data_IF_384491436945
#
_entry.id   IF_384491436945
#
_cell.length_a   1.000
_cell.length_b   1.000
_cell.length_c   1.000
_cell.angle_alpha   90.00
_cell.angle_beta   90.00
_cell.angle_gamma   90.00
#
_symmetry.space_group_name_H-M   'P 1'
#
loop_
_entity.id
_entity.type
_entity.pdbx_description
1 polymer ?
#
# COMPACT_ATOMS: atom_id res chain seq x y z
N UNK A 1 34.09 86.03 13.20
CA UNK A 1 34.81 84.88 13.68
C UNK A 1 33.96 83.50 14.50
N UNK A 2 33.22 82.70 13.46
CA UNK A 2 32.69 81.49 14.38
C UNK A 2 32.41 81.02 13.27
N UNK A 3 33.13 79.82 13.21
CA UNK A 3 33.18 78.89 11.92
C UNK A 3 34.34 77.70 11.88
N UNK A 4 34.89 77.36 12.81
CA UNK A 4 35.72 76.53 13.57
C UNK A 4 35.16 75.19 14.85
N UNK A 5 34.79 76.08 15.69
CA UNK A 5 34.38 74.96 16.77
C UNK A 5 32.75 74.23 16.56
N UNK A 6 32.27 74.56 15.90
CA UNK A 6 30.73 73.84 15.66
C UNK A 6 30.97 73.26 14.06
N UNK A 7 32.08 72.80 13.65
CA UNK A 7 32.51 71.67 12.73
C UNK A 7 33.29 70.55 13.33
N UNK A 8 33.82 70.98 14.81
CA UNK A 8 34.71 69.61 15.19
C UNK A 8 33.32 69.08 16.21
N UNK A 9 32.74 69.61 16.51
CA UNK A 9 31.10 69.25 18.00
C UNK A 9 30.71 67.99 17.00
N UNK A 10 29.87 68.92 15.83
CA UNK A 10 29.22 67.78 14.34
C UNK A 10 30.10 66.30 14.07
N UNK A 11 31.83 66.56 13.73
CA UNK A 11 31.82 65.46 13.49
C UNK A 11 31.98 63.87 14.55
N UNK A 12 32.45 64.88 16.29
CA UNK A 12 32.66 63.99 16.89
C UNK A 12 30.49 63.41 17.30
N UNK A 13 29.68 63.55 17.18
CA UNK A 13 28.78 63.49 17.42
C UNK A 13 28.35 62.16 16.16
N UNK A 14 28.76 62.40 15.36
CA UNK A 14 28.90 61.52 13.62
C UNK A 14 29.67 60.39 14.27
N UNK A 15 30.47 60.77 14.93
CA UNK A 15 31.92 59.24 15.34
C UNK A 15 30.90 58.37 16.48
N UNK A 16 30.27 58.90 17.49
CA UNK A 16 29.20 58.48 18.55
C UNK A 16 28.23 57.62 17.68
N UNK A 17 27.86 58.56 17.05
CA UNK A 17 26.70 57.57 16.38
C UNK A 17 26.70 56.46 15.76
N UNK A 18 28.19 56.80 14.78
CA UNK A 18 28.28 55.71 14.07
C UNK A 18 29.00 54.17 14.76
N UNK A 19 29.94 54.68 16.17
CA UNK A 19 30.22 53.45 16.97
C UNK A 19 28.80 53.17 17.82
N UNK A 20 27.65 53.73 18.15
CA UNK A 20 26.49 53.07 18.73
C UNK A 20 26.00 52.39 17.58
N UNK A 21 25.76 52.66 16.26
CA UNK A 21 25.68 51.83 15.34
C UNK A 21 25.95 50.37 15.12
N UNK A 22 27.03 50.56 15.08
CA UNK A 22 28.30 49.53 15.40
C UNK A 22 28.08 48.94 15.93
N UNK A 23 28.20 49.20 17.61
CA UNK A 23 27.58 48.22 18.44
C UNK A 23 26.47 47.85 18.61
N UNK A 24 25.35 48.43 18.23
CA UNK A 24 23.92 47.74 17.91
C UNK A 24 24.40 46.30 16.67
N UNK A 25 24.62 47.15 15.49
CA UNK A 25 24.66 45.77 14.60
C UNK A 25 25.90 44.54 14.97
N UNK A 26 26.67 44.92 16.27
CA UNK A 26 27.44 43.59 16.84
C UNK A 26 26.46 43.08 17.67
N UNK A 27 25.54 43.64 18.25
CA UNK A 27 24.62 43.39 19.24
C UNK A 27 23.46 42.36 18.54
N UNK A 28 22.91 42.67 17.54
CA UNK A 28 21.92 42.51 16.33
C UNK A 28 22.82 41.20 15.88
N UNK A 29 23.58 40.82 15.54
CA UNK A 29 24.98 40.38 15.23
C UNK A 29 24.72 39.10 16.28
N UNK A 30 25.76 39.35 17.35
CA UNK A 30 25.51 38.49 18.63
C UNK A 30 24.39 37.95 19.36
N UNK A 31 22.92 38.69 19.14
CA UNK A 31 21.96 37.82 19.31
C UNK A 31 21.18 36.64 17.91
N UNK A 32 21.68 37.04 17.11
CA UNK A 32 21.35 36.38 15.91
C UNK A 32 22.08 34.76 16.06
N UNK A 33 22.68 34.42 17.16
CA UNK A 33 22.86 33.06 17.70
C UNK A 33 21.61 33.31 18.80
N UNK A 34 20.88 33.18 18.97
CA UNK A 34 19.90 32.06 19.77
C UNK A 34 19.46 31.14 19.12
N UNK A 35 19.60 30.19 20.22
CA UNK A 35 20.06 28.70 19.78
C UNK A 35 18.93 28.21 18.81
N UNK A 36 19.26 28.25 17.47
CA UNK A 36 18.97 27.26 16.46
C UNK A 36 18.75 25.95 17.31
N UNK A 37 17.63 26.04 17.42
CA UNK A 37 17.07 24.49 18.35
C UNK A 37 16.90 23.43 16.57
N UNK A 38 17.50 22.26 17.21
CA UNK A 38 18.29 21.34 16.01
C UNK A 38 16.48 21.43 15.29
N UNK A 39 16.13 21.16 14.03
CA UNK A 39 15.36 20.80 13.30
C UNK A 39 14.71 18.86 13.39
N UNK A 40 15.75 18.58 14.00
CA UNK A 40 15.74 17.41 14.27
C UNK A 40 15.68 16.86 15.59
N UNK A 41 14.38 16.29 16.22
CA UNK A 41 13.72 15.69 17.64
C UNK A 41 14.34 14.25 17.73
N UNK A 42 15.71 14.24 18.57
CA UNK A 42 15.87 12.81 18.67
C UNK A 42 15.11 12.24 19.52
N UNK A 43 14.49 11.15 19.74
CA UNK A 43 13.74 10.18 20.67
C UNK A 43 14.50 9.47 21.31
N UNK A 44 16.07 9.62 21.80
CA UNK A 44 16.96 9.58 23.07
C UNK A 44 17.10 10.89 23.63
N UNK A 45 17.05 12.19 23.64
CA UNK A 45 16.63 13.10 24.05
C UNK A 45 15.67 13.27 24.91
N UNK A 46 14.55 12.78 24.50
CA UNK A 46 13.14 12.51 25.09
C UNK A 46 12.65 11.46 26.17
N UNK A 47 13.67 10.46 25.99
CA UNK A 47 14.33 9.13 27.67
C UNK A 47 14.02 8.01 26.56
N UNK A 48 13.52 7.71 25.29
CA UNK A 48 13.75 6.72 25.04
C UNK A 48 14.94 5.61 24.90
N UNK A 49 14.95 4.45 25.57
CA UNK A 49 16.03 3.66 25.24
C UNK A 49 16.39 2.61 24.43
N UNK A 50 15.21 2.49 23.46
CA UNK A 50 15.60 1.48 22.32
C UNK A 50 16.44 0.38 22.73
N UNK A 51 16.11 -0.16 23.63
CA UNK A 51 16.75 -1.42 23.87
C UNK A 51 15.99 -2.87 23.96
N UNK A 52 15.10 -2.54 23.53
CA UNK A 52 14.02 -3.64 23.04
C UNK A 52 13.34 -4.37 24.84
N UNK A 53 13.48 -3.54 25.77
CA UNK A 53 12.96 -4.64 27.04
C UNK A 53 12.20 -2.82 27.31
N UNK A 54 12.48 -1.73 27.34
CA UNK A 54 12.06 -0.54 28.24
C UNK A 54 10.90 0.06 26.88
N UNK A 55 9.72 0.17 27.59
CA UNK A 55 8.73 0.94 27.12
C UNK A 55 9.01 2.25 26.46
N UNK A 56 8.94 2.56 25.31
CA UNK A 56 9.49 3.73 24.96
C UNK A 56 8.53 4.47 24.16
N UNK A 57 7.24 4.40 24.62
CA UNK A 57 6.04 4.99 24.44
C UNK A 57 5.72 6.50 24.58
N UNK A 58 5.87 6.51 25.46
CA UNK A 58 5.85 7.62 26.09
C UNK A 58 7.27 9.11 25.35
N UNK A 59 8.48 8.59 25.57
CA UNK A 59 9.44 9.03 25.14
C UNK A 59 9.48 9.57 23.20
N UNK A 60 9.03 8.57 22.77
CA UNK A 60 8.80 8.68 21.28
C UNK A 60 7.74 9.36 20.88
N UNK A 61 6.47 9.60 21.46
CA UNK A 61 5.03 10.01 21.48
C UNK A 61 5.53 11.72 21.61
N UNK A 62 6.36 11.80 22.78
CA UNK A 62 6.76 13.70 23.03
C UNK A 62 7.32 13.54 22.05
N UNK A 63 8.48 13.18 21.37
CA UNK A 63 9.23 13.59 20.62
C UNK A 63 8.26 13.65 19.17
N UNK A 64 7.59 12.53 18.86
CA UNK A 64 6.26 13.06 17.64
C UNK A 64 5.13 14.32 17.70
N UNK A 65 4.35 14.46 19.51
CA UNK A 65 4.08 15.70 19.76
C UNK A 65 4.39 16.76 19.34
N UNK A 66 6.06 16.86 19.46
CA UNK A 66 6.69 18.27 18.72
C UNK A 66 7.02 18.34 17.11
N UNK A 67 6.68 16.72 16.96
CA UNK A 67 7.22 17.20 15.42
C UNK A 67 6.64 17.91 14.02
N UNK A 68 5.57 18.90 14.68
CA UNK A 68 5.20 19.41 13.04
C UNK A 68 6.05 20.88 12.85
N UNK A 69 6.38 20.45 11.60
CA UNK A 69 7.38 20.90 10.82
C UNK A 69 8.94 20.57 11.29
N UNK A 70 9.16 19.69 11.41
CA UNK A 70 10.70 19.09 12.37
C UNK A 70 10.61 17.73 11.72
N UNK A 71 11.99 17.07 11.71
CA UNK A 71 12.41 15.43 11.64
C UNK A 71 12.20 15.06 12.98
N UNK A 72 11.95 13.76 13.21
CA UNK A 72 11.86 13.04 14.40
C UNK A 72 12.31 11.72 13.92
N UNK A 73 13.71 11.88 14.86
CA UNK A 73 14.99 10.81 14.42
C UNK A 73 14.79 9.55 15.33
N UNK A 74 14.92 8.10 15.31
CA UNK A 74 15.24 7.28 15.81
C UNK A 74 16.47 6.63 15.21
N UNK A 75 17.30 6.67 16.22
CA UNK A 75 18.60 6.00 16.47
C UNK A 75 18.63 4.18 16.46
N UNK A 76 19.37 3.63 15.53
CA UNK A 76 19.48 1.87 15.55
C UNK A 76 18.99 1.65 16.98
N UNK A 77 18.54 0.80 16.86
CA UNK A 77 17.86 -0.10 18.33
C UNK A 77 16.31 -0.51 18.02
N UNK A 78 15.90 -1.23 19.33
CA UNK A 78 14.59 -1.77 19.07
C UNK A 78 13.84 -1.14 20.48
N UNK A 79 12.53 -0.57 19.73
CA UNK A 79 11.31 0.13 20.41
C UNK A 79 10.60 -0.22 20.92
N UNK A 80 10.52 -0.85 22.04
CA UNK A 80 9.28 -1.67 22.05
C UNK A 80 8.22 -0.54 22.76
N UNK A 81 6.78 -0.73 22.37
CA UNK A 81 5.38 -0.27 22.69
C UNK A 81 4.12 -0.47 23.12
N UNK A 82 3.99 -0.09 24.18
CA UNK A 82 2.57 -0.31 24.74
C UNK A 82 1.07 0.38 24.11
N UNK A 83 1.61 1.26 23.17
CA UNK A 83 0.53 1.89 22.80
C UNK A 83 0.47 2.63 21.56
N UNK A 84 -0.16 2.63 20.17
CA UNK A 84 -0.28 2.91 19.28
C UNK A 84 0.50 4.41 19.07
N UNK A 85 1.71 4.73 18.35
CA UNK A 85 2.47 6.21 17.96
C UNK A 85 1.57 6.94 16.97
N UNK A 86 0.84 8.29 17.19
CA UNK A 86 0.31 9.15 16.82
C UNK A 86 1.44 10.02 16.27
N UNK A 87 1.19 9.91 14.65
CA UNK A 87 2.17 11.04 13.67
C UNK A 87 1.04 12.16 13.32
N UNK A 88 1.44 13.25 13.31
CA UNK A 88 0.59 14.33 12.68
C UNK A 88 1.12 15.34 11.90
N UNK A 89 0.79 15.84 11.29
CA UNK A 89 1.22 17.06 10.18
C UNK A 89 2.43 17.57 10.30
N UNK A 90 2.73 17.62 8.83
CA UNK A 90 4.20 18.22 8.69
C UNK A 90 5.36 17.68 9.30
N UNK A 91 5.47 16.23 9.51
CA UNK A 91 6.01 15.58 10.27
C UNK A 91 6.99 14.25 9.49
N UNK A 92 8.38 14.92 9.20
CA UNK A 92 9.64 13.57 8.83
C UNK A 92 9.82 12.72 9.67
N UNK A 93 9.47 11.76 9.95
CA UNK A 93 10.24 10.42 10.92
C UNK A 93 10.85 9.35 10.40
N UNK A 94 12.13 9.45 11.06
CA UNK A 94 12.98 8.57 10.21
C UNK A 94 13.76 8.12 10.94
N UNK A 95 14.96 6.49 10.40
CA UNK A 95 15.00 6.13 10.88
C UNK A 95 16.93 5.43 10.35
N UNK A 96 17.59 4.88 11.38
CA UNK A 96 18.98 4.40 10.33
C UNK A 96 19.57 3.10 11.12
N UNK A 97 17.82 2.52 11.18
CA UNK A 97 17.83 0.78 11.61
C UNK A 97 17.02 1.03 12.92
N UNK A 98 16.50 1.51 12.90
CA UNK A 98 15.41 1.46 14.51
C UNK A 98 14.67 0.30 13.95
N UNK A 99 14.01 -0.31 14.93
CA UNK A 99 12.98 -1.35 14.98
C UNK A 99 12.06 -0.93 16.18
N UNK A 100 10.57 -0.72 15.43
CA UNK A 100 9.19 -0.38 16.42
C UNK A 100 8.72 -1.41 16.61
N UNK A 101 8.17 -2.21 17.38
CA UNK A 101 7.28 -3.08 17.52
C UNK A 101 6.55 -2.96 19.07
N UNK A 102 5.10 -3.40 19.18
CA UNK A 102 4.55 -3.58 20.35
C UNK A 102 4.84 -4.13 21.07
N UNK A 103 4.80 -4.57 22.59
CA UNK A 103 5.01 -5.24 23.57
C UNK A 103 3.90 -6.01 23.60
N UNK A 104 2.57 -5.50 23.20
CA UNK A 104 1.46 -6.46 23.87
C UNK A 104 0.91 -6.08 22.55
N UNK A 105 -0.69 -6.71 22.45
CA UNK A 105 -1.15 -6.67 21.05
C UNK A 105 -1.77 -5.64 20.56
N UNK A 106 -1.53 -5.06 19.56
CA UNK A 106 -2.15 -3.70 19.33
C UNK A 106 -3.03 -3.78 18.15
N UNK A 107 -4.12 -2.49 17.77
CA UNK A 107 -4.68 -2.12 16.36
C UNK A 107 -3.56 -1.93 15.81
N UNK A 108 -2.90 -1.16 15.45
CA UNK A 108 -1.93 -0.06 14.56
C UNK A 108 -0.63 -0.11 15.45
N UNK A 109 0.46 -0.11 14.85
CA UNK A 109 1.65 0.46 15.45
C UNK A 109 1.84 1.77 15.59
N UNK A 110 1.48 2.11 14.71
CA UNK A 110 1.41 3.79 13.77
C UNK A 110 0.12 4.02 13.30
N UNK A 111 -0.43 5.74 13.55
CA UNK A 111 -0.98 6.42 13.36
C UNK A 111 -0.95 7.19 12.69
N UNK A 112 -1.15 7.53 11.52
CA UNK A 112 -1.21 9.11 10.70
C UNK A 112 -2.52 9.23 11.06
N UNK A 113 -2.21 10.97 11.00
CA UNK A 113 -3.35 12.30 11.59
C UNK A 113 -3.21 13.43 10.82
N UNK A 114 -3.28 13.56 9.95
CA UNK A 114 -2.39 15.25 8.96
C UNK A 114 -2.03 14.85 8.01
N UNK A 115 -1.59 16.00 7.75
CA UNK A 115 -1.48 16.39 5.67
C UNK A 115 0.46 16.68 6.19
N UNK A 116 0.99 15.79 5.19
CA UNK A 116 2.25 16.35 4.44
C UNK A 116 3.46 15.52 5.60
N UNK A 117 2.71 13.98 6.26
CA UNK A 117 3.68 13.34 6.65
C UNK A 117 3.98 11.99 6.07
N UNK A 118 5.93 11.91 5.75
CA UNK A 118 6.66 11.40 5.48
C UNK A 118 7.55 10.35 6.67
N UNK A 119 7.01 9.28 6.71
CA UNK A 119 8.02 7.91 7.79
C UNK A 119 8.77 7.55 6.17
N UNK A 120 9.88 7.26 6.91
CA UNK A 120 11.09 6.22 5.88
C UNK A 120 12.11 5.34 7.17
N UNK A 121 12.83 4.62 6.38
CA UNK A 121 13.92 3.88 6.91
C UNK A 121 13.93 3.31 7.66
N UNK A 122 12.00 2.71 8.43
CA UNK A 122 11.74 2.23 9.35
C UNK A 122 11.57 0.93 9.64
N UNK A 123 11.99 -0.28 10.30
CA UNK A 123 11.03 -1.19 10.64
C UNK A 123 10.52 -1.57 11.64
N UNK A 124 9.18 -1.61 10.90
CA UNK A 124 7.35 -1.70 11.79
C UNK A 124 6.86 -3.17 11.74
N UNK A 125 7.51 -3.79 13.00
CA UNK A 125 7.04 -5.13 13.30
C UNK A 125 6.34 -5.62 14.14
N UNK A 126 5.01 -6.21 13.87
CA UNK A 126 4.08 -6.74 14.58
C UNK A 126 4.38 -7.97 15.71
N UNK A 127 5.26 -8.44 15.43
CA UNK A 127 5.84 -9.51 16.07
C UNK A 127 5.42 -11.08 16.37
N UNK A 128 3.66 -11.04 15.31
CA UNK A 128 3.01 -12.01 14.85
C UNK A 128 2.04 -11.74 16.01
N UNK A 129 1.85 -10.20 17.15
CA UNK A 129 0.82 -10.39 18.00
C UNK A 129 0.12 -9.05 17.70
N UNK A 130 0.35 -8.05 16.23
CA UNK A 130 -0.48 -6.92 16.41
C UNK A 130 -0.70 -6.46 14.87
N UNK A 131 -2.04 -6.34 14.79
CA UNK A 131 -3.26 -6.22 14.16
C UNK A 131 -2.89 -6.23 12.52
N UNK A 132 -2.33 -4.38 12.73
CA UNK A 132 -2.03 -3.36 11.93
C UNK A 132 -0.39 -2.88 11.47
N UNK A 133 0.10 -2.15 10.54
CA UNK A 133 1.33 -1.94 10.76
C UNK A 133 1.19 -0.12 11.18
N UNK A 134 0.76 0.20 9.79
CA UNK A 134 0.41 1.56 9.83
C UNK A 134 -0.80 1.89 8.94
N UNK A 135 -1.44 2.61 10.30
CA UNK A 135 -2.90 3.52 9.64
C UNK A 135 -2.45 5.09 9.00
N UNK A 136 -3.24 5.25 7.68
CA UNK A 136 -3.12 6.48 7.61
C UNK A 136 -4.97 6.65 7.66
N UNK A 137 -5.38 7.35 8.79
CA UNK A 137 -6.43 7.62 8.81
C UNK A 137 -7.29 8.54 8.05
N UNK A 138 -8.51 8.76 8.48
CA UNK A 138 -9.79 9.54 7.36
C UNK A 138 -9.07 11.30 7.99
N UNK A 139 -8.96 12.17 7.06
CA UNK A 139 -8.49 13.58 6.78
C UNK A 139 -7.27 13.70 6.77
N UNK A 140 -6.62 12.33 6.28
CA UNK A 140 -5.04 12.65 6.25
C UNK A 140 -5.06 13.32 4.75
N UNK A 141 -3.63 13.28 4.55
CA UNK A 141 -3.19 13.88 3.42
C UNK A 141 -1.59 13.83 2.53
N UNK A 142 -1.29 13.69 1.42
CA UNK A 142 0.40 13.70 1.25
C UNK A 142 0.82 12.89 1.95
N UNK A 143 0.48 11.53 2.32
CA UNK A 143 1.60 10.74 3.71
C UNK A 143 2.11 9.87 2.45
N UNK A 144 3.18 10.31 3.04
CA UNK A 144 4.32 8.73 2.16
C UNK A 144 5.05 7.69 3.21
N UNK A 145 5.16 6.59 3.11
CA UNK A 145 5.87 5.86 3.82
C UNK A 145 6.82 5.22 2.52
N UNK A 146 8.07 5.53 3.07
CA UNK A 146 8.61 4.92 1.89
C UNK A 146 10.16 3.86 2.37
N UNK A 147 11.15 3.02 1.93
CA UNK A 147 12.16 2.77 2.02
C UNK A 147 11.88 2.03 3.85
N UNK A 148 10.67 1.36 3.93
CA UNK A 148 10.25 0.77 5.25
C UNK A 148 9.88 -0.67 5.45
N UNK A 149 10.07 -1.55 6.04
CA UNK A 149 9.86 -2.44 6.91
C UNK A 149 8.67 -2.65 7.48
N UNK A 150 7.67 -3.40 6.63
CA UNK A 150 6.68 -3.66 7.89
C UNK A 150 6.30 -4.81 7.75
N UNK A 151 6.39 -5.68 8.35
CA UNK A 151 6.74 -7.26 8.87
C UNK A 151 5.85 -8.20 10.11
N UNK A 152 5.55 -9.31 10.11
CA UNK A 152 5.15 -10.23 10.52
C UNK A 152 3.75 -9.41 12.06
N UNK A 153 2.81 -9.58 10.95
CA UNK A 153 1.79 -8.96 11.51
C UNK A 153 0.38 -10.30 11.14
N UNK A 154 -0.46 -10.29 12.66
CA UNK A 154 -1.19 -11.22 12.66
C UNK A 154 -2.16 -10.62 14.06
N UNK A 155 -3.24 -11.66 14.46
CA UNK A 155 -4.49 -11.29 15.02
C UNK A 155 -3.61 -11.78 16.59
N UNK A 156 -4.07 -10.69 17.55
CA UNK A 156 -3.65 -10.82 19.18
C UNK A 156 -4.72 -11.74 19.42
N UNK A 157 -3.83 -12.66 20.74
CA UNK A 157 -4.59 -13.62 21.36
C UNK A 157 -5.90 -13.99 22.54
N UNK A 158 -6.09 -12.75 23.04
CA UNK A 158 -6.79 -12.29 24.16
C UNK A 158 -7.18 -10.77 24.01
N UNK A 159 -7.44 -10.07 23.01
CA UNK A 159 -8.36 -9.23 22.48
C UNK A 159 -9.38 -9.37 21.84
N UNK A 160 -9.86 -7.91 21.62
CA UNK A 160 -11.34 -7.29 20.61
C UNK A 160 -10.89 -7.29 19.20
N UNK A 161 -9.42 -7.71 18.79
CA UNK A 161 -8.84 -7.35 17.93
C UNK A 161 -8.48 -9.29 17.25
N UNK A 162 -8.95 -9.64 17.75
CA UNK A 162 -8.43 -11.23 17.38
C UNK A 162 -9.22 -11.95 16.39
N UNK A 163 -10.64 -11.09 16.24
CA UNK A 163 -11.10 -11.21 15.19
C UNK A 163 -11.10 -9.92 13.75
N UNK A 164 -10.72 -9.60 14.27
CA UNK A 164 -9.81 -8.22 12.97
C UNK A 164 -9.27 -8.58 11.50
N UNK A 165 -9.25 -8.00 10.95
CA UNK A 165 -8.51 -8.19 9.44
C UNK A 165 -7.29 -7.31 9.78
N UNK A 166 -6.21 -8.71 9.54
CA UNK A 166 -4.77 -8.32 9.98
C UNK A 166 -4.32 -6.96 8.46
N UNK A 167 -3.59 -6.16 8.56
CA UNK A 167 -3.06 -5.41 7.51
C UNK A 167 -1.64 -4.64 7.62
N UNK A 168 -0.93 -5.13 7.12
CA UNK A 168 0.43 -4.14 6.68
C UNK A 168 0.09 -3.17 7.43
N UNK A 169 -0.38 -2.32 5.74
CA UNK A 169 -0.52 -0.92 5.55
C UNK A 169 -2.10 -0.70 5.62
N UNK A 170 -2.60 0.16 6.18
CA UNK A 170 -4.02 0.47 5.87
C UNK A 170 -3.97 1.83 5.67
N UNK A 171 -5.46 2.12 4.71
CA UNK A 171 -5.66 3.58 4.27
C UNK A 171 -6.91 3.54 4.20
N UNK A 172 -7.68 4.39 5.01
CA UNK A 172 -8.93 4.54 4.98
C UNK A 172 -9.77 5.56 4.34
N UNK A 173 -10.65 5.77 4.01
CA UNK A 173 -11.87 7.04 3.23
C UNK A 173 -11.69 8.03 3.71
N UNK A 174 -11.47 9.47 3.00
CA UNK A 174 -12.21 10.14 3.37
C UNK A 174 -10.32 10.73 3.58
N UNK A 175 -9.12 9.58 2.85
CA UNK A 175 -7.62 10.41 2.62
C UNK A 175 -7.38 10.74 1.31
N UNK A 176 -5.80 11.54 1.14
CA UNK A 176 -6.10 11.92 -0.21
C UNK A 176 -4.47 12.18 -0.48
N UNK A 177 -3.95 11.45 -1.67
CA UNK A 177 -2.45 11.18 -1.68
C UNK A 177 -1.92 10.68 -0.91
N UNK A 178 -1.65 9.23 -1.02
CA UNK A 178 -1.30 8.65 0.23
C UNK A 178 -0.62 7.35 -0.93
N UNK A 179 0.72 7.52 -0.30
CA UNK A 179 2.29 6.46 -1.14
C UNK A 179 2.57 5.78 -0.42
N UNK A 180 2.78 4.27 -0.44
CA UNK A 180 3.77 3.27 -0.22
C UNK A 180 4.66 3.24 -1.03
N UNK A 181 6.20 3.75 -1.47
CA UNK A 181 6.96 3.48 -2.35
C UNK A 181 8.35 2.58 -1.20
N UNK A 182 9.09 2.23 -2.37
CA UNK A 182 10.65 1.41 -2.20
C UNK A 182 10.78 0.28 -0.59
N UNK A 183 9.14 0.15 -0.54
CA UNK A 183 9.06 -0.68 1.04
C UNK A 183 8.95 -2.89 0.57
N UNK A 184 9.52 -3.07 1.87
CA UNK A 184 8.91 -4.13 2.21
C UNK A 184 7.68 -4.69 3.15
N UNK A 185 6.65 -5.45 2.60
CA UNK A 185 5.75 -6.31 2.98
C UNK A 185 6.17 -7.42 3.43
N UNK A 186 6.27 -8.34 4.54
CA UNK A 186 6.54 -9.69 4.72
C UNK A 186 5.49 -9.92 5.99
N UNK A 187 5.55 -11.57 5.82
CA UNK A 187 4.44 -12.36 7.41
C UNK A 187 3.65 -11.62 7.23
N UNK A 188 2.54 -11.31 6.92
CA UNK A 188 0.66 -10.92 7.36
C UNK A 188 0.36 -12.31 7.01
N UNK A 189 -0.31 -12.49 8.21
CA UNK A 189 -0.82 -13.94 8.26
C UNK A 189 -2.23 -13.72 9.50
N UNK A 190 -3.06 -14.18 8.93
CA UNK A 190 -4.49 -14.19 9.54
C UNK A 190 -4.61 -15.43 10.21
N UNK A 191 -5.02 -15.37 11.51
CA UNK A 191 -4.74 -17.10 12.22
C UNK A 191 -6.24 -17.32 12.77
N UNK A 192 -7.05 -16.59 12.95
CA UNK A 192 -8.30 -16.52 13.27
C UNK A 192 -9.80 -16.07 12.27
N UNK A 193 -10.83 -16.76 12.19
CA UNK A 193 -11.54 -15.90 11.39
C UNK A 193 -12.15 -14.48 11.88
N UNK A 194 -12.68 -13.70 10.74
CA UNK A 194 -13.47 -12.47 11.28
C UNK A 194 -14.33 -12.73 11.87
N UNK A 195 -14.89 -11.83 12.06
CA UNK A 195 -16.26 -11.79 13.18
C UNK A 195 -17.45 -11.27 11.98
N UNK A 196 -18.15 -12.06 11.81
CA UNK A 196 -19.12 -12.26 10.75
C UNK A 196 -19.06 -13.02 9.63
N UNK A 197 -17.93 -13.54 9.66
CA UNK A 197 -17.52 -14.24 8.31
C UNK A 197 -16.23 -15.30 8.62
N UNK A 198 -16.87 -16.47 8.43
CA UNK A 198 -15.98 -17.82 9.07
C UNK A 198 -14.64 -18.19 8.31
N UNK A 199 -14.01 -16.86 7.78
CA UNK A 199 -12.54 -16.71 6.89
C UNK A 199 -11.70 -16.54 7.37
N UNK A 200 -10.43 -16.79 7.47
CA UNK A 200 -9.11 -15.84 7.60
C UNK A 200 -8.69 -15.10 7.05
N UNK A 201 -9.02 -13.62 7.13
CA UNK A 201 -8.43 -12.88 6.24
C UNK A 201 -7.21 -11.71 6.52
N UNK A 202 -7.01 -11.75 5.90
CA UNK A 202 -5.18 -10.45 5.89
C UNK A 202 -4.90 -10.14 4.53
N UNK A 203 -4.25 -8.68 4.66
CA UNK A 203 -4.05 -7.72 3.54
C UNK A 203 -2.56 -7.00 3.81
N UNK A 204 -1.76 -7.58 2.39
CA UNK A 204 -0.65 -6.30 2.72
C UNK A 204 -0.68 -5.42 2.62
N UNK A 205 -1.42 -4.91 2.02
CA UNK A 205 -2.16 -3.21 1.48
C UNK A 205 -3.59 -3.19 1.59
N UNK A 206 -4.34 -2.44 2.79
CA UNK A 206 -5.73 -2.61 2.83
C UNK A 206 -6.56 -0.67 2.69
N UNK A 207 -7.17 -0.62 1.60
CA UNK A 207 -7.62 0.37 1.13
C UNK A 207 -9.38 0.75 1.21
N UNK A 208 -9.73 1.05 2.40
CA UNK A 208 -11.32 0.77 2.66
C UNK A 208 -11.74 1.68 3.73
N UNK A 209 -13.24 2.26 3.58
CA UNK A 209 -13.61 3.18 4.60
C UNK A 209 -13.47 2.13 6.02
N UNK A 210 -13.34 2.89 7.02
CA UNK A 210 -13.33 2.74 8.31
C UNK A 210 -14.91 2.86 8.69
N UNK A 211 -15.77 3.31 8.57
CA UNK A 211 -17.38 3.51 8.83
C UNK A 211 -17.72 4.43 7.48
N UNK A 212 -19.18 3.94 7.72
CA UNK A 212 -19.90 4.35 6.53
C UNK A 212 -19.87 5.87 5.84
N UNK A 213 -19.63 6.88 6.84
CA UNK A 213 -19.39 8.48 6.61
C UNK A 213 -18.11 8.42 5.92
N UNK A 214 -17.51 7.59 6.01
CA UNK A 214 -15.94 7.97 5.07
C UNK A 214 -16.20 8.35 3.85
N UNK A 215 -15.65 9.13 3.01
CA UNK A 215 -15.79 9.42 1.53
C UNK A 215 -14.87 8.40 1.02
N UNK A 216 -14.75 8.22 0.00
CA UNK A 216 -13.82 7.49 -1.48
C UNK A 216 -12.17 8.43 -0.94
N UNK A 217 -10.98 7.25 -0.58
CA UNK A 217 -10.00 7.73 -0.82
C UNK A 217 -9.55 8.31 -1.92
N UNK A 218 -8.69 9.24 -2.17
CA UNK A 218 -8.39 9.23 -3.38
C UNK A 218 -6.71 9.69 -3.83
N UNK A 219 -6.01 9.25 -4.93
CA UNK A 219 -5.00 9.24 -5.25
C UNK A 219 -4.21 8.28 -4.62
N UNK A 220 -4.55 7.20 -4.53
CA UNK A 220 -2.97 6.22 -3.50
C UNK A 220 -2.31 5.74 -4.51
N UNK A 221 -1.03 5.87 -4.00
CA UNK A 221 0.16 4.96 -4.74
C UNK A 221 0.89 3.81 -4.00
N UNK A 222 0.77 2.76 -4.33
CA UNK A 222 1.78 1.95 -4.24
C UNK A 222 2.43 1.04 -5.46
N UNK A 223 4.04 1.55 -4.29
CA UNK A 223 4.92 1.63 -5.78
C UNK A 223 6.64 0.85 -5.36
N UNK A 224 7.34 0.10 -6.13
CA UNK A 224 8.37 0.07 -6.14
C UNK A 224 8.29 -1.21 -4.68
N UNK A 225 7.38 -1.72 -4.56
CA UNK A 225 7.25 -2.52 -3.26
C UNK A 225 7.26 -4.13 -3.17
N UNK A 226 8.36 -4.63 -2.42
CA UNK A 226 7.50 -6.03 -2.38
C UNK A 226 6.98 -6.80 -0.84
N UNK A 227 5.98 -7.56 -2.03
CA UNK A 227 5.32 -8.17 -1.02
C UNK A 227 5.47 -9.98 -0.63
N UNK A 228 5.77 -9.91 0.33
CA UNK A 228 5.90 -11.76 0.61
C UNK A 228 5.20 -12.34 1.94
N UNK A 229 4.44 -13.71 1.83
CA UNK A 229 4.26 -14.34 2.77
C UNK A 229 2.51 -13.69 3.46
N UNK A 230 1.85 -13.40 2.07
CA UNK A 230 0.47 -12.85 2.67
C UNK A 230 -0.87 -13.99 2.61
N UNK A 231 -1.08 -14.26 4.12
CA UNK A 231 -2.67 -15.57 4.20
C UNK A 231 -2.88 -15.65 5.58
N UNK A 232 -4.18 -16.58 5.31
CA UNK A 232 -3.66 -17.87 4.63
C UNK A 232 -4.75 -17.61 2.82
N UNK A 233 -4.45 -18.92 2.12
CA UNK A 233 -4.99 -19.30 1.26
C UNK A 233 -6.60 -18.76 1.10
N UNK A 234 -7.31 -18.71 2.61
CA UNK A 234 -8.44 -17.95 2.63
C UNK A 234 -8.88 -17.02 2.04
N UNK A 235 -8.32 -15.74 2.40
CA UNK A 235 -8.63 -14.79 1.98
C UNK A 235 -7.85 -13.91 2.12
N UNK A 236 -6.18 -14.10 1.98
CA UNK A 236 -4.71 -13.57 1.87
C UNK A 236 -4.09 -12.60 0.66
N UNK A 237 -4.29 -11.47 0.69
CA UNK A 237 -4.50 -10.71 -1.04
C UNK A 237 -3.38 -9.63 -0.30
N UNK A 238 -2.48 -9.43 -1.45
CA UNK A 238 -1.41 -8.67 -1.05
C UNK A 238 -1.92 -7.21 -1.20
N UNK A 239 -2.68 -6.71 -2.43
CA UNK A 239 -3.06 -5.62 -2.55
C UNK A 239 -5.06 -5.24 -2.15
N UNK A 240 -5.46 -4.74 -1.75
CA UNK A 240 -7.45 -4.77 -1.62
C UNK A 240 -7.15 -3.41 -1.62
N UNK A 241 -8.42 -3.13 -2.35
CA UNK A 241 -8.89 -1.98 -2.59
C UNK A 241 -10.36 -2.13 -2.16
N UNK A 242 -11.68 -1.81 -1.70
CA UNK A 242 -12.99 -2.12 -1.31
C UNK A 242 -13.66 -1.20 -0.42
N UNK A 243 -15.09 -1.27 -0.49
CA UNK A 243 -15.91 -0.13 0.02
C UNK A 243 -16.28 0.68 -0.27
N UNK A 244 -15.82 1.09 -1.45
CA UNK A 244 -15.91 2.89 -2.01
C UNK A 244 -17.01 2.55 -3.24
N UNK A 245 -17.42 3.69 -3.80
CA UNK A 245 -18.76 3.73 -4.83
C UNK A 245 -18.02 4.51 -5.49
N UNK A 246 -16.80 5.50 -5.11
CA UNK A 246 -16.21 6.79 -6.33
C UNK A 246 -15.05 5.67 -6.62
N UNK A 247 -14.30 6.50 -7.96
CA UNK A 247 -13.37 6.49 -8.12
C UNK A 247 -11.84 6.57 -6.95
N UNK A 248 -11.19 5.17 -6.82
CA UNK A 248 -9.98 6.03 -5.85
C UNK A 248 -8.63 6.26 -6.52
N UNK A 249 -8.53 6.50 -7.64
CA UNK A 249 -7.24 6.79 -8.43
C UNK A 249 -6.14 5.75 -8.01
N UNK A 250 -6.24 4.63 -7.80
CA UNK A 250 -5.22 3.53 -7.44
C UNK A 250 -4.56 3.05 -8.76
N UNK A 251 -3.14 3.93 -8.11
CA UNK A 251 -2.11 3.10 -9.00
C UNK A 251 -0.67 2.38 -7.89
N UNK A 252 -1.14 0.67 -8.89
CA UNK A 252 -0.36 -0.14 -8.51
C UNK A 252 1.00 -0.19 -9.58
N UNK A 253 2.16 0.26 -9.01
CA UNK A 253 3.34 0.39 -10.28
C UNK A 253 4.55 -0.61 -9.58
N UNK A 254 5.45 -1.31 -10.61
CA UNK A 254 6.34 -1.57 -10.26
C UNK A 254 6.76 -2.37 -8.86
N UNK A 255 5.62 -3.36 -8.54
CA UNK A 255 5.30 -4.26 -7.10
C UNK A 255 6.04 -5.45 -7.34
N UNK A 256 6.71 -6.28 -6.91
CA UNK A 256 6.81 -7.43 -6.36
C UNK A 256 6.03 -8.26 -5.57
N UNK A 257 5.47 -9.38 -6.31
CA UNK A 257 4.54 -10.31 -5.14
C UNK A 257 5.16 -11.72 -5.28
N UNK A 258 5.67 -12.11 -4.26
CA UNK A 258 6.05 -13.61 -4.09
C UNK A 258 5.17 -14.36 -2.61
N UNK A 259 4.93 -15.81 -2.80
CA UNK A 259 4.52 -16.29 -2.16
C UNK A 259 2.67 -15.63 -0.88
N UNK A 260 2.52 -14.86 -1.91
CA UNK A 260 0.41 -14.45 -1.52
C UNK A 260 -0.27 -15.32 -2.15
N UNK A 261 -0.95 -15.62 -0.96
CA UNK A 261 -1.80 -17.08 -0.87
C UNK A 261 -3.29 -17.07 -1.74
N UNK A 262 -3.58 -16.10 -1.90
CA UNK A 262 -5.37 -16.01 -2.85
C UNK A 262 -5.03 -14.86 -4.06
N UNK A 263 -4.94 -13.78 -3.33
CA UNK A 263 -4.68 -12.65 -5.08
C UNK A 263 -3.44 -11.71 -4.45
N UNK A 264 -2.63 -11.85 -5.65
CA UNK A 264 -1.37 -10.10 -5.56
C UNK A 264 -2.54 -9.13 -5.19
N UNK A 265 -3.57 -9.03 -5.98
CA UNK A 265 -4.24 -7.37 -6.04
C UNK A 265 -5.76 -7.77 -6.42
N UNK A 266 -6.49 -6.68 -5.35
CA UNK A 266 -8.06 -7.23 -5.99
C UNK A 266 -8.45 -5.82 -6.01
N UNK A 267 -9.66 -5.90 -7.11
CA UNK A 267 -9.95 -4.55 -7.17
C UNK A 267 -11.38 -4.89 -6.49
N UNK A 268 -12.29 -3.83 -5.83
CA UNK A 268 -13.86 -3.79 -5.20
C UNK A 268 -13.93 -2.67 -5.46
N UNK A 269 -13.21 -1.43 -5.70
CA UNK A 269 -13.51 -0.33 -5.61
C UNK A 269 -13.32 0.12 -6.86
N UNK A 270 -13.51 1.44 -7.73
CA UNK A 270 -13.54 1.78 -9.08
C UNK A 270 -12.31 2.58 -9.49
N UNK A 271 -11.50 2.68 -10.66
CA UNK A 271 -10.57 3.05 -10.79
C UNK A 271 -9.05 3.12 -10.49
N UNK A 272 -8.29 2.15 -10.78
CA UNK A 272 -7.55 1.18 -10.77
C UNK A 272 -6.34 1.26 -12.02
N UNK A 273 -5.23 1.80 -11.70
CA UNK A 273 -3.92 1.61 -12.49
C UNK A 273 -2.97 0.53 -12.29
N UNK A 274 -2.90 -0.62 -12.99
CA UNK A 274 -2.10 -1.96 -12.39
C UNK A 274 -1.31 -2.01 -13.72
N UNK A 275 0.00 -1.90 -13.04
CA UNK A 275 1.15 -1.55 -14.45
C UNK A 275 2.62 -1.73 -14.02
N UNK A 276 3.23 -2.90 -14.88
CA UNK A 276 4.18 -2.86 -14.38
C UNK A 276 5.12 -4.05 -13.00
N UNK A 277 3.88 -4.78 -12.57
CA UNK A 277 4.46 -5.31 -11.31
C UNK A 277 4.65 -6.75 -11.83
N UNK A 278 5.30 -7.43 -10.91
CA UNK A 278 6.03 -8.71 -11.44
C UNK A 278 5.07 -9.48 -10.46
N UNK A 279 4.24 -10.58 -10.80
CA UNK A 279 3.16 -11.36 -9.39
C UNK A 279 3.83 -13.01 -10.25
N UNK A 280 4.41 -13.87 -9.19
CA UNK A 280 4.71 -14.86 -8.97
C UNK A 280 4.18 -15.63 -7.85
N UNK A 281 3.22 -16.83 -8.37
CA UNK A 281 3.00 -18.20 -7.76
C UNK A 281 3.94 -18.71 -7.30
N UNK A 282 4.14 -18.78 -6.11
CA UNK A 282 5.59 -19.53 -5.35
C UNK A 282 5.18 -20.80 -4.69
N UNK A 283 3.64 -20.87 -4.90
CA UNK A 283 3.17 -22.52 -4.38
C UNK A 283 2.88 -23.32 -5.41
N UNK A 284 3.12 -24.65 -5.00
CA UNK A 284 2.79 -26.17 -5.96
C UNK A 284 1.95 -27.09 -5.06
N UNK A 285 0.86 -27.33 -5.12
CA UNK A 285 0.45 -28.23 -3.61
C UNK A 285 0.46 -28.46 -2.99
N UNK A 286 1.04 -26.68 -2.12
CA UNK A 286 1.27 -26.68 -0.84
C UNK A 286 0.58 -25.51 -0.31
N UNK A 287 -0.29 -25.08 -0.70
CA UNK A 287 -1.23 -23.88 -0.39
C UNK A 287 -2.93 -24.69 -0.51
N UNK A 288 -2.80 -24.37 0.97
CA UNK A 288 -3.99 -24.77 1.50
C UNK A 288 -5.39 -24.13 1.77
N UNK A 289 -6.43 -24.25 1.61
CA UNK A 289 -7.39 -23.27 2.74
C UNK A 289 -7.32 -23.84 4.11
N UNK A 290 -7.62 -23.32 4.82
CA UNK A 290 -7.65 -23.49 6.50
C UNK A 290 -8.95 -23.61 6.91
N UNK A 291 -10.03 -22.98 6.43
CA UNK A 291 -11.12 -23.10 6.71
C UNK A 291 -12.23 -23.92 6.57
N UNK A 292 -11.68 -24.82 4.90
CA UNK A 292 -12.67 -26.05 4.57
C UNK A 292 -11.97 -26.82 3.54
N UNK A 293 -12.47 -27.37 3.13
CA UNK A 293 -11.86 -28.90 2.30
C UNK A 293 -11.80 -27.89 0.76
N UNK A 294 -10.84 -28.63 0.38
CA UNK A 294 -10.56 -27.93 -0.92
C UNK A 294 -9.99 -29.55 -2.31
N UNK A 295 -10.38 -29.84 -2.43
CA UNK A 295 -10.29 -30.96 -4.11
C UNK A 295 -9.01 -30.49 -4.57
N UNK A 296 -8.21 -29.13 -4.30
CA UNK A 296 -7.00 -28.86 -5.12
C UNK A 296 -6.62 -28.79 -6.64
N UNK A 297 -7.85 -28.09 -7.28
CA UNK A 297 -7.87 -28.09 -7.78
C UNK A 297 -6.81 -26.80 -8.67
N UNK A 298 -6.15 -25.63 -7.72
CA UNK A 298 -5.25 -24.60 -8.06
C UNK A 298 -4.80 -24.40 -6.74
N UNK A 299 -3.18 -23.87 -6.75
CA UNK A 299 -2.81 -23.19 -5.82
C UNK A 299 -3.06 -21.84 -5.10
N UNK A 300 -3.34 -20.87 -6.27
CA UNK A 300 -3.71 -19.36 -6.04
C UNK A 300 -5.06 -19.39 -6.57
N UNK A 301 -5.80 -18.37 -6.18
CA UNK A 301 -7.50 -18.30 -6.94
C UNK A 301 -6.98 -17.55 -8.17
N UNK A 302 -6.61 -16.19 -7.98
CA UNK A 302 -5.97 -15.56 -9.06
C UNK A 302 -4.91 -14.32 -8.77
N UNK A 303 -3.75 -14.06 -9.76
CA UNK A 303 -3.10 -13.06 -9.63
C UNK A 303 -3.64 -11.58 -9.36
N UNK A 304 -4.62 -11.20 -10.41
CA UNK A 304 -5.29 -10.03 -10.21
C UNK A 304 -7.11 -10.32 -10.33
N UNK A 305 -7.40 -9.80 -9.30
CA UNK A 305 -9.21 -9.50 -9.66
C UNK A 305 -10.04 -8.77 -9.49
N UNK A 306 -10.37 -8.09 -10.35
CA UNK A 306 -11.20 -7.34 -10.60
C UNK A 306 -12.98 -7.22 -10.35
N UNK A 307 -13.25 -6.94 -9.70
CA UNK A 307 -14.88 -6.61 -9.06
C UNK A 307 -15.39 -5.36 -9.61
N UNK A 308 -14.80 -4.47 -9.88
CA UNK A 308 -14.91 -2.91 -10.20
C UNK A 308 -14.81 -2.04 -11.31
N UNK A 309 -15.13 -1.07 -11.81
CA UNK A 309 -15.11 -0.50 -12.67
C UNK A 309 -14.05 0.20 -13.10
N UNK A 310 -13.98 0.30 -14.33
CA UNK A 310 -12.94 1.82 -14.64
C UNK A 310 -10.94 1.16 -14.43
N UNK A 311 -11.04 0.31 -14.81
CA UNK A 311 -9.52 -0.70 -14.24
C UNK A 311 -8.78 -0.88 -15.46
N UNK A 312 -7.23 -0.32 -15.50
CA UNK A 312 -6.30 -0.74 -16.81
C UNK A 312 -5.07 -1.85 -15.75
N UNK A 313 -4.74 -2.78 -16.46
CA UNK A 313 -3.79 -3.76 -16.37
C UNK A 313 -2.75 -3.78 -17.53
N UNK A 314 -1.49 -3.06 -17.34
CA UNK A 314 -0.76 -2.81 -18.27
C UNK A 314 0.57 -3.64 -17.57
N UNK A 315 1.31 -4.25 -18.78
CA UNK A 315 2.94 -4.03 -18.97
C UNK A 315 3.22 -5.35 -17.76
N UNK A 316 2.32 -5.98 -16.96
CA UNK A 316 2.89 -6.46 -16.04
C UNK A 316 3.34 -8.21 -16.25
N UNK A 317 4.15 -8.79 -15.13
CA UNK A 317 4.87 -10.11 -15.67
C UNK A 317 4.15 -11.20 -14.55
N UNK A 318 3.48 -11.83 -14.75
CA UNK A 318 2.30 -12.88 -13.87
C UNK A 318 2.97 -14.19 -14.58
N UNK A 319 3.75 -15.23 -13.45
CA UNK A 319 3.95 -15.84 -13.86
C UNK A 319 4.23 -17.16 -12.17
N UNK A 320 4.62 -18.40 -12.53
CA UNK A 320 4.60 -19.27 -10.88
C UNK A 320 5.44 -20.54 -11.48
N UNK A 321 5.21 -21.14 -10.11
CA UNK A 321 6.00 -22.39 -10.20
C UNK A 321 4.02 -22.83 -9.98
N UNK A 322 3.55 -22.46 -9.41
CA UNK A 322 2.17 -23.25 -8.97
C UNK A 322 0.75 -22.91 -10.08
N UNK A 323 -0.32 -23.43 -10.12
CA UNK A 323 -1.85 -23.38 -10.98
C UNK A 323 -2.22 -22.16 -10.43
N UNK A 324 -2.52 -21.19 -11.01
CA UNK A 324 -4.25 -20.27 -10.87
C UNK A 324 -5.22 -21.21 -10.97
N UNK A 325 -6.10 -20.66 -10.52
CA UNK A 325 -7.54 -21.04 -10.74
C UNK A 325 -7.83 -19.91 -12.16
N UNK A 326 -7.60 -19.08 -12.03
CA UNK A 326 -7.61 -18.38 -13.39
C UNK A 326 -6.73 -16.95 -13.09
N UNK A 327 -5.98 -16.38 -14.19
CA UNK A 327 -4.45 -15.52 -13.44
C UNK A 327 -5.20 -14.53 -13.60
N UNK A 328 -6.23 -13.61 -14.42
CA UNK A 328 -6.62 -12.00 -14.61
C UNK A 328 -8.12 -12.51 -14.50
N UNK A 329 -8.97 -12.26 -13.32
CA UNK A 329 -10.45 -12.53 -12.71
C UNK A 329 -11.37 -11.47 -13.14
N UNK A 330 -12.30 -11.06 -13.78
CA UNK A 330 -12.99 -10.02 -14.15
C UNK A 330 -14.12 -10.29 -13.91
N UNK A 331 -14.88 -9.87 -13.20
CA UNK A 331 -16.53 -10.04 -12.43
C UNK A 331 -17.22 -9.51 -12.37
N UNK A 332 -18.64 -8.53 -13.01
CA UNK A 332 -19.24 -7.85 -12.37
C UNK A 332 -18.63 -6.16 -12.50
N UNK A 333 -17.72 -6.44 -13.51
CA UNK A 333 -16.97 -4.94 -13.80
C UNK A 333 -17.02 -4.53 -15.44
N UNK A 334 -16.84 -3.25 -15.40
CA UNK A 334 -16.93 -3.04 -17.23
C UNK A 334 -15.48 -1.66 -16.66
N UNK A 335 -15.66 -1.13 -18.17
CA UNK A 335 -14.79 -0.46 -18.71
C UNK A 335 -12.66 -0.61 -18.30
N UNK A 336 -12.40 -2.02 -18.23
CA UNK A 336 -11.64 -2.99 -18.51
C UNK A 336 -10.90 -2.95 -19.40
N UNK A 337 -8.93 -2.65 -19.40
CA UNK A 337 -8.24 -2.62 -20.34
C UNK A 337 -7.01 -3.51 -19.52
N UNK A 338 -6.83 -4.90 -20.75
CA UNK A 338 -6.18 -5.81 -19.91
C UNK A 338 -4.99 -5.69 -21.39
N UNK A 339 -3.43 -4.94 -21.19
CA UNK A 339 -2.69 -4.81 -22.39
C UNK A 339 -1.50 -4.50 -22.07
N UNK A 340 -0.53 -5.33 -23.25
CA UNK A 340 0.40 -6.26 -23.31
C UNK A 340 1.53 -6.42 -22.16
N UNK A 341 0.85 -7.20 -21.33
CA UNK A 341 0.75 -8.32 -20.32
C UNK A 341 1.81 -9.47 -20.94
N UNK A 342 2.42 -10.29 -19.67
CA UNK A 342 3.02 -11.49 -19.86
C UNK A 342 2.19 -12.35 -18.70
N UNK A 343 1.28 -13.14 -19.49
CA UNK A 343 0.39 -14.02 -18.56
C UNK A 343 0.60 -15.18 -18.96
N UNK A 344 1.12 -16.34 -17.66
CA UNK A 344 1.66 -17.18 -18.02
C UNK A 344 0.98 -18.25 -16.51
N UNK A 345 0.46 -19.10 -16.58
CA UNK A 345 0.11 -20.01 -15.69
C UNK A 345 0.99 -21.44 -15.48
N UNK A 346 1.25 -22.07 -14.03
CA UNK A 346 2.78 -22.65 -14.00
C UNK A 346 2.67 -23.65 -14.91
N UNK A 347 3.81 -23.63 -15.78
CA UNK A 347 5.27 -24.03 -16.69
C UNK A 347 4.73 -26.00 -16.31
N UNK A 348 4.61 -26.21 -15.30
CA UNK A 348 4.43 -27.65 -14.78
C UNK A 348 3.22 -27.64 -14.16
N UNK A 349 2.22 -27.14 -14.30
CA UNK A 349 0.70 -26.96 -13.52
C UNK A 349 -0.10 -28.03 -14.39
N UNK A 350 -1.09 -28.20 -13.70
CA UNK A 350 -2.52 -28.15 -14.88
C UNK A 350 -3.80 -27.57 -14.55
N UNK A 351 -3.40 -27.27 -15.20
CA UNK A 351 -4.38 -25.77 -15.83
C UNK A 351 -5.45 -25.56 -17.10
N UNK A 352 -5.45 -27.75 -16.93
CA UNK A 352 -6.93 -28.07 -17.85
C UNK A 352 -8.04 -27.19 -17.29
N UNK A 353 -8.50 -26.51 -16.00
CA UNK A 353 -9.81 -25.95 -15.84
C UNK A 353 -9.69 -24.41 -15.49
N UNK A 354 -8.59 -24.02 -15.70
CA UNK A 354 -7.81 -22.67 -15.72
C UNK A 354 -7.77 -21.75 -16.66
N UNK A 355 -8.35 -20.91 -16.92
CA UNK A 355 -8.21 -19.87 -17.85
C UNK A 355 -7.16 -18.53 -17.58
N UNK A 356 -6.39 -18.07 -18.83
CA UNK A 356 -5.60 -16.74 -18.39
C UNK A 356 -6.09 -15.63 -18.12
N UNK A 357 -7.36 -15.47 -19.11
CA UNK A 357 -8.59 -14.07 -18.47
C UNK A 357 -9.51 -15.12 -18.51
N UNK A 358 -10.29 -14.70 -17.55
CA UNK A 358 -11.99 -14.90 -17.38
C UNK A 358 -12.67 -13.57 -16.66
N UNK A 359 -13.54 -13.82 -17.85
CA UNK A 359 -14.64 -12.60 -17.58
C UNK A 359 -15.63 -13.54 -17.60
N UNK A 360 -16.45 -12.52 -16.23
CA UNK A 360 -17.81 -13.22 -16.09
C UNK A 360 -18.85 -11.88 -15.76
N UNK A 361 -19.88 -12.13 -15.78
CA UNK A 361 -21.23 -11.02 -15.05
C UNK A 361 -22.61 -12.01 -14.90
N UNK A 362 -22.98 -11.96 -13.77
CA UNK A 362 -24.16 -12.11 -12.71
C UNK A 362 -25.38 -11.84 -13.41
N UNK A 363 -25.01 -10.28 -14.34
CA UNK A 363 -26.23 -10.37 -15.18
C UNK A 363 -26.22 -9.73 -17.00
N UNK A 364 -26.90 -9.52 -17.69
CA UNK A 364 -26.29 -8.95 -19.00
C UNK A 364 -25.74 -7.96 -19.06
N UNK A 365 -24.61 -7.56 -19.42
CA UNK A 365 -24.17 -6.16 -19.15
C UNK A 365 -23.16 -5.70 -17.89
N UNK A 366 -23.57 -6.26 -16.81
CA UNK A 366 -22.60 -6.58 -15.62
C UNK A 366 -21.61 -6.42 -15.87
N UNK A 367 -20.77 -6.74 -16.73
CA UNK A 367 -19.35 -6.93 -17.52
C UNK A 367 -19.94 -6.71 -18.61
N UNK A 368 -18.64 -5.63 -18.96
CA UNK A 368 -18.91 -5.02 -20.51
C UNK A 368 -17.88 -3.70 -20.83
N UNK A 369 -17.50 -3.74 -21.95
CA UNK A 369 -16.60 -2.74 -22.57
C UNK A 369 -15.45 -3.17 -21.43
N UNK A 370 -14.86 -4.32 -22.73
CA UNK A 370 -13.40 -4.99 -21.73
C UNK A 370 -12.36 -5.10 -22.66
N UNK A 371 -11.30 -4.75 -23.10
CA UNK A 371 -10.41 -4.81 -24.14
C UNK A 371 -9.26 -5.67 -23.21
N UNK A 372 -8.91 -6.86 -24.34
CA UNK A 372 -7.62 -7.41 -24.04
C UNK A 372 -7.01 -7.62 -25.52
N UNK A 373 -5.74 -6.77 -25.06
CA UNK A 373 -4.85 -6.39 -26.15
C UNK A 373 -3.48 -6.45 -25.92
N UNK A 374 -2.50 -6.98 -26.89
CA UNK A 374 -1.25 -7.25 -27.14
C UNK A 374 -0.38 -7.93 -25.98
N UNK A 375 -1.33 -9.03 -25.44
CA UNK A 375 -0.82 -10.14 -24.37
C UNK A 375 -0.48 -11.52 -25.35
N UNK A 376 0.83 -11.74 -24.08
CA UNK A 376 1.10 -13.18 -24.44
C UNK A 376 0.11 -13.96 -23.05
N UNK A 377 -0.52 -14.57 -23.97
CA UNK A 377 -1.47 -15.95 -23.07
C UNK A 377 -0.78 -17.35 -23.15
N UNK A 378 -0.18 -17.86 -21.66
CA UNK A 378 0.13 -18.96 -21.83
C UNK A 378 -0.79 -19.60 -20.71
N UNK A 379 -0.24 -21.12 -21.29
CA UNK A 379 -0.99 -22.14 -20.31
C UNK A 379 -2.35 -21.99 -19.96
N UNK A 380 -3.47 -22.38 -20.31
CA UNK A 380 -4.70 -22.51 -19.95
C UNK A 380 -5.53 -23.05 -21.12
N UNK A 381 -6.56 -23.43 -20.08
CA UNK A 381 -7.39 -24.23 -21.24
C UNK A 381 -8.46 -23.48 -22.09
N UNK A 382 -8.82 -21.53 -21.41
CA UNK A 382 -8.67 -20.68 -22.17
C UNK A 382 -7.86 -19.53 -22.33
N UNK A 383 -7.16 -19.04 -23.65
CA UNK A 383 -7.20 -17.74 -23.50
C UNK A 383 -7.68 -16.47 -22.74
N UNK A 384 -8.39 -16.58 -23.44
CA UNK A 384 -9.71 -16.12 -23.23
C UNK A 384 -10.90 -16.26 -22.64
N UNK A 385 -11.54 -16.72 -21.78
CA UNK A 385 -12.94 -16.80 -20.80
C UNK A 385 -14.01 -15.54 -21.06
N UNK A 386 -15.09 -15.62 -22.06
CA UNK A 386 -16.29 -14.90 -21.49
C UNK A 386 -17.49 -15.19 -21.40
N UNK A 387 -18.26 -15.35 -20.32
CA UNK A 387 -19.45 -15.83 -20.21
C UNK A 387 -20.29 -15.36 -21.02
N UNK A 388 -22.17 -16.00 -21.30
CA UNK A 388 -22.61 -15.27 -22.52
C UNK A 388 -23.91 -13.58 -21.93
N UNK A 389 -23.67 -13.44 -20.52
CA UNK A 389 -23.55 -12.15 -19.97
C UNK A 389 -22.74 -10.83 -20.23
N UNK A 390 -21.52 -11.37 -20.14
CA UNK A 390 -20.97 -10.30 -20.35
C UNK A 390 -20.32 -9.98 -22.04
N UNK A 391 -20.61 -8.37 -22.27
CA UNK A 391 -20.98 -7.88 -23.51
C UNK A 391 -20.17 -6.67 -23.62
N UNK A 392 -19.98 -6.47 -25.29
CA UNK A 392 -18.61 -5.42 -25.45
C UNK A 392 -17.22 -5.94 -25.54
N UNK A 393 -16.75 -7.38 -25.17
CA UNK A 393 -15.47 -7.95 -25.40
C UNK A 393 -14.62 -7.58 -26.54
N UNK A 394 -13.64 -6.84 -26.31
CA UNK A 394 -12.87 -7.24 -27.76
C UNK A 394 -11.51 -7.55 -27.32
N UNK A 395 -11.16 -8.34 -28.16
CA UNK A 395 -9.63 -9.18 -28.06
C UNK A 395 -8.98 -8.96 -29.17
N UNK A 396 -7.74 -8.25 -29.38
CA UNK A 396 -6.79 -8.22 -30.55
C UNK A 396 -5.41 -8.51 -30.45
N UNK A 397 -4.84 -9.02 -31.31
CA UNK A 397 -3.09 -8.83 -31.39
C UNK A 397 -2.95 -9.69 -29.79
N UNK A 398 -3.36 -10.39 -29.26
CA UNK A 398 -3.02 -11.55 -28.29
C UNK A 398 -1.55 -12.39 -29.16
N UNK A 399 -1.23 -13.20 -28.30
CA UNK A 399 0.03 -14.03 -28.72
C UNK A 399 -0.84 -15.31 -27.79
N UNK A 400 -1.09 -16.29 -27.85
CA UNK A 400 -1.37 -17.59 -27.17
C UNK A 400 -0.53 -18.78 -27.45
N UNK A 401 -0.16 -19.44 -26.39
CA UNK A 401 0.96 -19.96 -26.16
C UNK A 401 0.37 -21.27 -25.18
N UNK A 402 0.15 -22.51 -25.21
CA UNK A 402 0.18 -23.81 -25.37
C UNK A 402 -1.55 -23.17 -24.42
N UNK A 403 -2.31 -22.65 -25.20
CA UNK A 403 -3.87 -22.92 -24.60
C UNK A 403 -4.39 -24.15 -25.56
N UNK A 404 -5.64 -24.51 -24.85
CA UNK A 404 -6.73 -25.36 -25.71
C UNK A 404 -7.55 -24.93 -26.59
N UNK A 405 -8.09 -23.91 -25.81
CA UNK A 405 -8.79 -23.07 -27.02
C UNK A 405 -8.57 -21.16 -26.48
N UNK A 406 -7.93 -20.55 -28.13
CA UNK A 406 -7.96 -19.05 -27.62
C UNK A 406 -8.79 -18.66 -27.18
N UNK A 407 -10.02 -18.69 -27.14
CA UNK A 407 -11.44 -18.00 -27.37
C UNK A 407 -12.53 -19.14 -27.12
N UNK A 408 -13.53 -18.71 -25.97
CA UNK A 408 -14.58 -19.94 -26.13
C UNK A 408 -15.50 -19.69 -27.20
N UNK A 409 -16.47 -20.40 -26.92
CA UNK A 409 -17.31 -20.32 -28.08
C UNK A 409 -18.13 -19.19 -27.79
N UNK A 410 -18.72 -18.85 -26.86
CA UNK A 410 -19.44 -17.90 -26.94
C UNK A 410 -19.04 -16.62 -27.43
N UNK A 411 -17.41 -16.06 -27.01
CA UNK A 411 -16.75 -15.41 -27.84
C UNK A 411 -16.46 -15.41 -28.77
N UNK A 412 -16.70 -16.31 -29.62
CA UNK A 412 -16.33 -16.46 -30.71
C UNK A 412 -17.78 -15.98 -31.96
N UNK A 413 -18.55 -16.88 -31.41
CA UNK A 413 -20.15 -16.14 -31.83
C UNK A 413 -20.55 -14.92 -31.85
N UNK A 414 -20.21 -14.00 -31.07
CA UNK A 414 -20.38 -12.64 -30.51
C UNK A 414 -19.25 -11.59 -31.51
N UNK A 415 -18.04 -12.22 -31.71
CA UNK A 415 -17.39 -11.79 -33.14
C UNK A 415 -17.96 -11.80 -34.38
N UNK A 416 -18.20 -12.62 -34.69
CA UNK A 416 -19.06 -13.31 -35.91
C UNK A 416 -20.16 -12.67 -36.08
N UNK A 417 -20.89 -12.25 -35.38
CA UNK A 417 -22.51 -11.47 -35.24
C UNK A 417 -22.01 -10.18 -35.59
N UNK A 418 -20.94 -9.56 -34.80
CA UNK A 418 -20.28 -8.09 -35.21
C UNK A 418 -19.22 -7.93 -36.27
N UNK A 419 -19.10 -8.95 -37.24
CA UNK A 419 -17.84 -8.80 -38.39
C UNK A 419 -19.08 -9.15 -39.57
N UNK A 420 -20.24 -9.13 -39.33
CA UNK A 420 -21.67 -8.76 -40.07
C UNK A 420 -22.42 -7.75 -40.19
N UNK A 421 -22.08 -7.19 -39.18
CA UNK A 421 -22.64 -5.80 -38.81
C UNK A 421 -21.79 -4.56 -39.44
#
# INVERSE_FOLDING_TARGET
>A
MFGREGFILKKNAGLILLAAAVLFLIFTVLQKDEEKKSDILNVKEYGAEGNGKTDDTEAIQKALDEGSYKKVYLPKGNYKISQALKVKEQTEVYSEGASIFSGSGLDSVIRVNGDHVHIHDLTVDGKSRTLKGITVEAGSSHTHVSKSILQNFNQPENSELSRQTVAAFRVEGSTNHTTLDQSRINNVMARNPIKGWEHHVSRGVLISPASKEQTTAKNVTVSNTSFSGIGPKDDGDGIVVQGFKGNVGLTVTANTFTNVHKRAIKIQSPGAVIQKNTIYNSFRKNNHYTTYYDPHKYDMWAAVSVYADDVSIKQNSISGSGDYGRIIDVSNASNILIESNYIENGRKGNYADSSVVYITADRKGDSSNITVANNTLANGRYGIFADRNSTKITASNNRPINVKDYQNKALKKKAAELAEE
#
